data_IF_679874530567
#
_entry.id   IF_679874530567
#
_cell.length_a   1.000
_cell.length_b   1.000
_cell.length_c   1.000
_cell.angle_alpha   90.00
_cell.angle_beta   90.00
_cell.angle_gamma   90.00
#
_symmetry.space_group_name_H-M   'P 1'
#
loop_
_entity.id
_entity.type
_entity.pdbx_description
1 polymer ?
#
# COMPACT_ATOMS: atom_id res chain seq x y z
N UNK A 1 -10.50 -20.78 -79.62
CA UNK A 1 -9.20 -21.33 -78.91
C UNK A 1 -7.95 -20.62 -78.35
N UNK A 2 -8.14 -20.74 -77.03
CA UNK A 2 -7.14 -19.88 -76.12
C UNK A 2 -6.46 -20.91 -75.56
N UNK A 3 -4.67 -20.37 -75.42
CA UNK A 3 -3.89 -21.34 -74.94
C UNK A 3 -3.77 -21.12 -73.43
N UNK A 4 -3.39 -22.17 -72.51
CA UNK A 4 -2.52 -22.29 -71.62
C UNK A 4 -2.81 -21.63 -70.27
N UNK A 5 -2.92 -22.06 -69.00
CA UNK A 5 -1.37 -21.92 -67.90
C UNK A 5 -1.75 -23.20 -66.93
N UNK A 6 -0.80 -23.61 -66.86
CA UNK A 6 -0.60 -24.84 -65.81
C UNK A 6 -0.82 -24.27 -64.45
N UNK A 7 -1.07 -25.08 -63.74
CA UNK A 7 -1.62 -24.76 -62.07
C UNK A 7 0.19 -25.30 -61.48
N UNK A 8 0.67 -23.88 -60.56
CA UNK A 8 1.63 -23.72 -59.90
C UNK A 8 2.19 -25.09 -58.75
N UNK A 9 3.45 -25.33 -58.78
CA UNK A 9 4.56 -25.57 -57.56
C UNK A 9 4.22 -25.79 -56.03
N UNK A 10 4.21 -27.05 -55.77
CA UNK A 10 4.04 -26.88 -54.04
C UNK A 10 5.37 -26.55 -53.95
N UNK A 11 5.52 -24.93 -52.69
CA UNK A 11 6.78 -24.59 -52.04
C UNK A 11 6.80 -25.43 -50.49
N UNK A 12 8.04 -26.50 -50.46
CA UNK A 12 8.00 -26.80 -48.97
C UNK A 12 9.06 -25.75 -48.48
N UNK A 13 8.21 -25.79 -46.98
CA UNK A 13 8.41 -24.86 -46.04
C UNK A 13 10.00 -25.35 -45.38
N UNK A 14 11.02 -25.02 -45.26
CA UNK A 14 11.83 -24.97 -44.94
C UNK A 14 12.23 -24.25 -43.45
N UNK A 15 11.88 -24.76 -42.52
CA UNK A 15 12.02 -24.44 -41.07
C UNK A 15 13.31 -23.65 -41.13
N UNK A 16 13.15 -22.73 -39.96
CA UNK A 16 14.57 -21.41 -39.59
C UNK A 16 14.61 -22.18 -37.84
N UNK A 17 15.72 -22.27 -37.85
CA UNK A 17 16.23 -22.48 -36.14
C UNK A 17 15.69 -22.04 -35.13
N UNK A 18 15.41 -22.29 -34.66
CA UNK A 18 14.52 -21.28 -33.20
C UNK A 18 16.63 -21.47 -32.36
N UNK A 19 16.71 -20.30 -31.89
CA UNK A 19 17.62 -20.31 -30.48
C UNK A 19 16.59 -20.36 -29.34
N UNK A 20 17.70 -21.90 -28.62
CA UNK A 20 16.93 -22.27 -27.88
C UNK A 20 17.89 -21.15 -26.21
N UNK A 21 17.30 -21.15 -25.06
CA UNK A 21 17.75 -20.11 -24.37
C UNK A 21 18.20 -21.19 -23.03
N UNK A 22 18.74 -20.70 -22.63
CA UNK A 22 19.61 -22.18 -21.37
C UNK A 22 18.84 -21.63 -20.19
N UNK A 23 18.22 -22.82 -19.35
CA UNK A 23 18.14 -22.82 -17.80
C UNK A 23 17.15 -21.60 -17.34
N UNK A 24 16.03 -22.33 -17.14
CA UNK A 24 14.83 -22.01 -16.56
C UNK A 24 15.67 -22.30 -14.74
N UNK A 25 16.21 -21.53 -14.24
CA UNK A 25 15.96 -21.96 -12.71
C UNK A 25 15.11 -21.48 -12.25
N UNK A 26 14.04 -22.56 -11.32
CA UNK A 26 13.09 -22.28 -10.76
C UNK A 26 12.70 -21.25 -9.55
N UNK A 27 12.49 -20.04 -9.91
CA UNK A 27 11.96 -19.15 -9.17
C UNK A 27 11.07 -19.02 -8.07
N UNK A 28 10.15 -20.38 -8.19
CA UNK A 28 8.82 -20.35 -7.56
C UNK A 28 9.57 -20.62 -5.92
N UNK A 29 10.22 -21.17 -5.94
CA UNK A 29 11.26 -21.71 -4.38
C UNK A 29 11.02 -20.16 -3.27
N UNK A 30 11.58 -19.12 -3.81
CA UNK A 30 12.38 -17.91 -3.23
C UNK A 30 10.93 -17.03 -2.62
N UNK A 31 10.11 -17.10 -2.91
CA UNK A 31 8.59 -16.46 -2.01
C UNK A 31 8.06 -16.75 -0.87
N UNK A 32 8.33 -18.28 -0.46
CA UNK A 32 8.18 -19.13 0.51
C UNK A 32 8.74 -18.62 2.25
N UNK A 33 8.10 -17.57 2.49
CA UNK A 33 8.57 -17.29 4.20
C UNK A 33 8.58 -18.22 5.28
N UNK A 34 9.44 -18.20 5.87
CA UNK A 34 9.10 -19.50 6.95
C UNK A 34 7.80 -19.04 8.08
N UNK A 35 7.23 -19.79 8.00
CA UNK A 35 5.92 -19.89 9.20
C UNK A 35 6.81 -19.79 10.38
N UNK A 36 7.20 -19.17 11.30
CA UNK A 36 7.82 -19.02 12.15
C UNK A 36 7.14 -18.09 13.48
N UNK A 37 6.00 -17.31 12.56
CA UNK A 37 5.71 -15.93 13.97
C UNK A 37 4.62 -15.87 13.67
N UNK A 38 3.65 -16.98 13.72
CA UNK A 38 1.87 -16.75 15.04
C UNK A 38 1.91 -17.38 15.98
N UNK A 39 1.95 -16.19 16.79
CA UNK A 39 1.81 -16.32 17.96
C UNK A 39 0.79 -17.25 18.27
N UNK A 40 1.04 -17.96 19.92
CA UNK A 40 -0.22 -18.25 20.65
C UNK A 40 0.58 -18.68 22.41
N UNK A 41 -0.33 -17.54 23.44
CA UNK A 41 -0.17 -17.50 24.51
C UNK A 41 -1.63 -19.07 24.88
N UNK A 42 -1.24 -19.93 25.93
CA UNK A 42 -1.61 -20.47 26.96
C UNK A 42 -0.88 -21.65 27.78
N UNK A 43 -0.77 -22.21 29.31
CA UNK A 43 0.17 -22.30 30.34
C UNK A 43 0.12 -23.08 30.65
N UNK A 44 1.79 -23.81 31.24
CA UNK A 44 1.89 -24.97 31.89
C UNK A 44 0.96 -26.17 32.70
N UNK A 45 0.63 -27.22 32.49
CA UNK A 45 0.50 -28.31 33.25
C UNK A 45 1.19 -29.77 33.27
N UNK A 46 2.01 -29.87 34.19
CA UNK A 46 2.66 -31.07 34.48
C UNK A 46 1.39 -32.14 35.25
N UNK A 47 1.62 -33.58 34.44
CA UNK A 47 2.96 -34.00 35.76
C UNK A 47 3.95 -35.46 35.08
N UNK A 48 4.53 -35.91 35.74
CA UNK A 48 5.08 -37.07 35.70
C UNK A 48 5.59 -37.65 34.31
N UNK A 49 6.65 -38.57 33.89
CA UNK A 49 7.14 -39.74 34.72
C UNK A 49 8.13 -39.48 34.36
N UNK A 50 9.33 -40.46 35.27
CA UNK A 50 10.48 -41.27 34.89
C UNK A 50 10.93 -41.47 34.00
N UNK A 51 12.52 -41.03 33.77
CA UNK A 51 13.43 -42.23 33.21
C UNK A 51 14.84 -41.79 33.69
N UNK A 52 15.26 -42.39 34.34
CA UNK A 52 16.81 -42.35 34.87
C UNK A 52 17.89 -42.81 34.14
N UNK A 53 18.65 -42.13 33.95
CA UNK A 53 20.17 -42.91 34.11
C UNK A 53 21.14 -41.65 34.44
N UNK A 54 22.36 -42.16 35.23
CA UNK A 54 23.46 -41.71 36.27
C UNK A 54 24.24 -42.19 35.25
N UNK A 55 25.21 -40.87 35.59
CA UNK A 55 26.76 -41.63 35.65
C UNK A 55 27.42 -39.84 35.49
N UNK A 56 28.33 -39.44 36.36
CA UNK A 56 28.98 -39.44 37.55
C UNK A 56 29.67 -37.96 37.68
N UNK A 57 30.18 -38.02 38.98
CA UNK A 57 31.15 -37.04 39.55
C UNK A 57 31.92 -35.99 39.29
N UNK A 58 31.80 -34.66 40.14
CA UNK A 58 32.25 -33.94 40.46
C UNK A 58 34.06 -34.06 40.52
N UNK A 59 34.83 -33.07 41.29
CA UNK A 59 34.84 -31.75 41.50
C UNK A 59 35.96 -30.37 41.06
N UNK A 60 35.62 -29.22 41.24
CA UNK A 60 36.53 -27.97 41.42
C UNK A 60 37.06 -28.43 42.85
N UNK A 61 37.91 -27.39 43.12
CA UNK A 61 38.13 -25.84 42.97
C UNK A 61 40.26 -25.44 43.45
N UNK A 62 40.42 -24.52 43.70
CA UNK A 62 39.28 -22.94 43.92
C UNK A 62 40.49 -21.42 42.93
N UNK A 63 39.98 -20.37 43.04
CA UNK A 63 40.73 -18.78 43.55
C UNK A 63 41.46 -18.28 42.44
N UNK A 64 41.10 -17.55 41.99
CA UNK A 64 42.02 -15.94 42.03
C UNK A 64 40.69 -14.68 41.76
N UNK A 65 41.14 -14.23 43.01
CA UNK A 65 40.64 -12.18 43.14
C UNK A 65 41.04 -11.25 42.27
N UNK A 66 40.45 -11.30 41.12
CA UNK A 66 40.33 -9.61 40.90
C UNK A 66 39.47 -8.99 39.73
N UNK A 67 38.61 -8.29 40.30
CA UNK A 67 37.84 -7.34 40.02
C UNK A 67 38.39 -6.34 39.85
N UNK A 68 38.75 -4.92 39.25
CA UNK A 68 38.10 -4.01 38.95
C UNK A 68 38.06 -3.61 37.84
N UNK A 69 36.30 -2.94 37.36
CA UNK A 69 35.91 -2.37 36.42
C UNK A 69 35.63 -2.45 34.68
N UNK A 70 34.15 -2.62 34.55
CA UNK A 70 33.38 -3.30 33.23
C UNK A 70 33.25 -1.40 32.92
N UNK A 71 33.99 -1.47 31.88
CA UNK A 71 33.74 -0.22 31.35
C UNK A 71 32.31 -0.63 30.30
N UNK A 72 31.30 0.57 30.96
CA UNK A 72 29.96 0.42 30.86
C UNK A 72 30.08 0.90 28.98
N UNK A 73 29.67 0.11 28.04
CA UNK A 73 29.07 0.95 27.14
C UNK A 73 28.12 1.52 27.13
N UNK A 74 28.65 2.98 27.00
CA UNK A 74 27.22 4.02 26.95
C UNK A 74 26.02 3.70 26.39
N UNK A 75 24.91 3.77 26.84
CA UNK A 75 23.40 3.73 26.49
C UNK A 75 23.84 4.96 25.36
N UNK A 76 24.06 4.39 24.16
CA UNK A 76 23.77 5.67 23.20
C UNK A 76 22.75 6.27 22.96
N UNK A 77 22.70 7.95 23.45
CA UNK A 77 21.25 8.11 23.38
C UNK A 77 20.90 8.29 22.61
N UNK A 78 19.50 7.62 22.33
CA UNK A 78 18.69 7.39 20.99
C UNK A 78 17.83 8.42 20.87
N UNK A 79 17.57 9.18 20.26
CA UNK A 79 17.54 10.53 19.75
C UNK A 79 16.30 9.93 19.15
N UNK A 80 14.84 10.69 19.33
CA UNK A 80 13.88 10.21 18.69
C UNK A 80 13.98 10.45 17.16
N UNK A 81 14.94 9.79 16.40
CA UNK A 81 14.91 10.02 14.83
C UNK A 81 13.39 8.72 14.26
N UNK A 82 12.44 10.15 14.28
CA UNK A 82 11.47 10.12 12.79
C UNK A 82 11.38 9.62 11.69
N UNK A 83 12.22 8.01 11.72
CA UNK A 83 12.44 7.58 10.85
C UNK A 83 11.71 5.86 10.48
N UNK A 84 10.87 5.77 9.13
CA UNK A 84 9.76 4.89 9.31
C UNK A 84 10.58 3.74 9.28
N UNK A 85 10.45 2.61 10.13
CA UNK A 85 11.24 1.12 9.96
C UNK A 85 10.61 0.58 8.62
N UNK A 86 11.61 0.47 7.87
CA UNK A 86 11.46 -0.64 6.47
C UNK A 86 11.26 -1.86 6.87
N UNK A 87 10.28 -2.62 5.91
CA UNK A 87 10.72 -4.18 5.73
C UNK A 87 11.83 -4.77 5.62
N UNK A 88 12.24 -6.27 6.04
CA UNK A 88 12.97 -6.79 5.50
C UNK A 88 13.56 -6.45 3.82
N UNK A 89 12.34 -7.38 3.30
CA UNK A 89 12.22 -6.96 1.89
C UNK A 89 12.37 -5.90 1.55
N UNK A 90 11.94 -4.63 1.79
CA UNK A 90 12.61 -3.07 0.85
C UNK A 90 14.08 -3.46 0.72
N UNK A 91 14.80 -4.30 1.29
CA UNK A 91 16.57 -4.75 0.87
C UNK A 91 16.57 -5.78 0.35
N UNK A 92 15.75 -6.15 -0.51
CA UNK A 92 15.97 -7.16 -1.41
C UNK A 92 15.98 -7.14 -2.84
N UNK A 93 17.15 -6.58 -3.70
CA UNK A 93 16.89 -5.97 -4.67
C UNK A 93 16.07 -6.41 -5.82
N UNK A 94 15.67 -8.24 -6.22
CA UNK A 94 14.49 -8.35 -6.46
C UNK A 94 13.32 -7.82 -6.58
N UNK A 95 13.04 -6.84 -4.98
CA UNK A 95 11.85 -6.48 -5.04
C UNK A 95 11.03 -5.64 -5.82
N UNK A 96 12.35 -4.63 -6.12
CA UNK A 96 12.27 -3.38 -7.04
C UNK A 96 11.97 -4.06 -8.58
N UNK A 97 12.17 -5.11 -9.28
CA UNK A 97 11.70 -5.36 -10.21
C UNK A 97 10.64 -6.59 -10.56
N UNK A 98 9.51 -6.16 -11.12
CA UNK A 98 8.25 -6.64 -10.92
C UNK A 98 8.24 -8.21 -11.89
N UNK A 99 7.72 -9.31 -11.09
CA UNK A 99 8.29 -10.57 -11.69
C UNK A 99 7.64 -10.96 -12.74
N UNK A 100 7.75 -11.48 -13.88
CA UNK A 100 6.71 -12.03 -14.66
C UNK A 100 5.76 -12.95 -14.30
N UNK A 101 5.88 -13.98 -13.50
CA UNK A 101 5.61 -15.25 -13.16
C UNK A 101 4.08 -14.16 -11.87
N UNK A 102 2.67 -14.56 -12.59
CA UNK A 102 1.91 -13.80 -12.10
C UNK A 102 1.63 -14.00 -10.42
N UNK A 103 1.71 -15.33 -10.09
CA UNK A 103 1.22 -15.60 -8.56
C UNK A 103 2.72 -14.80 -7.85
N UNK A 104 3.21 -14.98 -8.34
CA UNK A 104 4.44 -14.23 -7.30
C UNK A 104 4.64 -12.59 -7.50
N UNK A 105 4.00 -12.17 -9.09
CA UNK A 105 3.52 -10.57 -9.09
C UNK A 105 2.51 -10.17 -8.10
N UNK A 106 1.63 -10.70 -8.21
CA UNK A 106 -0.02 -10.41 -6.60
C UNK A 106 0.93 -10.21 -5.85
N UNK A 107 1.62 -11.05 -5.19
CA UNK A 107 2.41 -11.50 -3.96
C UNK A 107 3.22 -10.36 -3.50
N UNK A 108 4.11 -10.39 -4.59
CA UNK A 108 4.74 -8.66 -4.43
C UNK A 108 4.73 -7.55 -4.46
N UNK A 109 2.91 -7.37 -5.26
CA UNK A 109 2.34 -6.45 -5.05
C UNK A 109 1.62 -6.00 -4.08
N UNK A 110 1.25 -7.31 -3.25
CA UNK A 110 0.44 -7.23 -1.88
C UNK A 110 1.33 -6.51 -0.76
N UNK A 111 2.90 -7.01 -0.86
CA UNK A 111 3.82 -6.44 -0.23
C UNK A 111 4.14 -5.18 -0.45
N UNK A 112 3.80 -4.58 -1.52
CA UNK A 112 4.12 -3.34 -1.81
C UNK A 112 3.23 -2.76 -1.23
N UNK A 113 1.78 -3.19 -1.22
CA UNK A 113 1.10 -2.30 -1.03
C UNK A 113 0.89 -1.93 0.46
N UNK A 114 0.84 -3.27 1.53
CA UNK A 114 0.96 -3.15 2.61
C UNK A 114 2.33 -2.02 3.38
N UNK A 115 3.52 -1.93 2.52
CA UNK A 115 4.18 -0.94 2.76
C UNK A 115 3.91 0.32 2.15
N UNK A 116 3.41 0.77 1.32
CA UNK A 116 2.98 1.90 1.22
C UNK A 116 1.91 2.39 1.74
N UNK A 117 0.92 1.63 2.37
CA UNK A 117 -0.10 2.07 3.31
C UNK A 117 0.92 2.32 4.98
N UNK A 118 1.73 1.61 5.63
CA UNK A 118 2.47 1.64 6.16
C UNK A 118 3.58 2.92 6.57
N UNK A 119 4.16 3.32 5.11
CA UNK A 119 4.69 4.41 4.89
C UNK A 119 3.64 5.80 5.00
N UNK A 120 2.47 5.79 4.22
CA UNK A 120 1.77 6.81 4.31
C UNK A 120 1.01 7.42 5.88
N UNK A 121 0.91 6.23 6.24
CA UNK A 121 0.33 5.97 7.83
C UNK A 121 1.66 6.75 8.57
N UNK A 122 2.51 6.83 8.58
CA UNK A 122 3.78 7.22 9.66
C UNK A 122 4.09 8.43 9.13
N UNK A 123 4.17 8.41 7.60
CA UNK A 123 4.81 9.97 7.80
C UNK A 123 2.98 11.08 7.05
N UNK A 124 1.71 10.28 7.58
CA UNK A 124 -0.01 11.02 7.41
C UNK A 124 0.36 11.81 5.53
N UNK A 125 0.69 10.89 5.00
CA UNK A 125 0.66 11.53 3.24
C UNK A 125 -0.88 10.62 3.02
N UNK A 126 -1.37 11.35 2.67
CA UNK A 126 -3.01 10.91 2.03
C UNK A 126 -3.07 10.88 0.48
N UNK A 127 -2.18 11.85 -0.20
CA UNK A 127 -1.66 11.97 -1.13
C UNK A 127 -0.67 11.60 -2.02
N UNK A 128 -0.07 11.01 -3.48
CA UNK A 128 0.70 10.34 -3.55
C UNK A 128 0.66 11.23 -4.91
N UNK A 129 1.67 12.14 -6.05
CA UNK A 129 1.96 12.31 -6.76
C UNK A 129 2.88 11.62 -7.62
N UNK A 130 2.30 10.79 -8.90
CA UNK A 130 3.47 9.80 -9.87
C UNK A 130 4.92 10.66 -10.43
N UNK A 131 4.56 12.13 -10.85
CA UNK A 131 6.25 12.33 -11.09
C UNK A 131 7.19 12.37 -10.02
N UNK A 132 6.75 12.92 -8.60
CA UNK A 132 7.57 12.90 -7.38
C UNK A 132 7.33 11.26 -7.20
N UNK A 133 6.92 10.67 -7.46
CA UNK A 133 6.75 9.41 -6.30
C UNK A 133 8.20 8.14 -6.80
N UNK A 134 8.94 8.45 -7.89
CA UNK A 134 10.56 7.81 -8.19
C UNK A 134 11.43 8.70 -7.36
N UNK A 135 11.02 9.65 -6.83
CA UNK A 135 12.42 10.14 -5.49
C UNK A 135 12.16 10.00 -4.28
N UNK A 136 10.96 9.28 -3.71
CA UNK A 136 10.43 9.17 -2.64
C UNK A 136 11.29 7.55 -2.34
N UNK A 137 11.60 8.05 -0.67
CA UNK A 137 12.02 7.01 0.05
C UNK A 137 11.80 5.57 -0.09
N UNK A 138 10.23 5.60 -0.12
CA UNK A 138 9.37 4.48 -0.32
C UNK A 138 9.53 3.78 -1.60
N UNK A 139 10.09 3.92 -2.70
CA UNK A 139 9.91 3.64 -4.04
C UNK A 139 11.76 3.50 -4.38
N UNK A 140 12.44 3.96 -3.84
CA UNK A 140 13.89 3.90 -3.82
C UNK A 140 15.01 3.99 -2.39
N UNK A 141 15.14 2.70 -2.80
CA UNK A 141 16.77 2.54 -1.12
C UNK A 141 17.91 2.47 -1.63
N UNK A 142 18.21 3.85 -1.63
CA UNK A 142 19.94 3.93 -1.74
C UNK A 142 20.97 3.20 -1.38
N UNK A 143 20.61 1.98 -0.03
CA UNK A 143 21.61 1.12 0.59
C UNK A 143 21.56 -0.23 -0.78
N UNK A 144 20.47 -0.34 -1.56
CA UNK A 144 20.80 -1.85 -2.39
C UNK A 144 20.91 -0.86 -3.56
N UNK A 145 21.44 0.11 -4.17
CA UNK A 145 21.07 1.29 -5.22
C UNK A 145 20.29 0.93 -6.11
N UNK A 146 18.82 0.61 -5.68
CA UNK A 146 17.76 -0.25 -6.38
C UNK A 146 16.72 0.63 -6.55
N UNK A 147 15.90 0.82 -7.47
CA UNK A 147 14.68 1.99 -7.50
C UNK A 147 13.24 1.08 -8.18
N UNK A 148 12.26 1.63 -8.07
CA UNK A 148 10.88 0.79 -8.75
C UNK A 148 10.79 2.36 -9.91
N UNK A 149 10.83 1.77 -11.36
CA UNK A 149 10.66 2.32 -12.51
C UNK A 149 9.43 2.61 -12.45
N UNK A 150 8.57 4.03 -12.97
CA UNK A 150 7.35 4.67 -12.95
C UNK A 150 6.15 3.99 -13.38
N UNK A 151 6.34 2.79 -14.37
CA UNK A 151 5.50 2.05 -14.83
C UNK A 151 5.42 1.03 -13.91
N UNK A 152 6.24 0.54 -13.02
CA UNK A 152 5.66 -0.66 -12.16
C UNK A 152 5.48 0.10 -11.11
N UNK A 153 5.64 1.62 -10.78
CA UNK A 153 5.02 2.47 -9.53
C UNK A 153 3.18 2.43 -10.09
N UNK A 154 3.41 3.23 -10.87
CA UNK A 154 2.13 3.27 -12.05
C UNK A 154 1.28 1.78 -11.77
N UNK A 155 1.75 0.77 -12.34
CA UNK A 155 0.47 -1.10 -12.07
C UNK A 155 0.17 -0.80 -10.53
N UNK A 156 1.37 -0.76 -9.76
CA UNK A 156 1.33 -0.74 -7.97
C UNK A 156 -0.12 -0.10 -7.73
N UNK A 157 -0.14 1.19 -8.10
CA UNK A 157 -1.19 2.09 -7.78
C UNK A 157 -2.28 1.83 -8.11
N UNK A 158 -2.01 1.43 -9.18
CA UNK A 158 -3.58 0.83 -10.14
C UNK A 158 -3.97 -0.76 -9.78
N UNK A 159 -2.88 -1.31 -9.04
CA UNK A 159 -3.24 -2.56 -8.70
C UNK A 159 -4.33 -2.30 -6.92
N UNK A 160 -3.41 -0.92 -6.41
CA UNK A 160 -4.68 -0.97 -5.01
C UNK A 160 -5.69 -0.10 -5.32
N UNK A 161 -5.89 0.04 -6.40
CA UNK A 161 -6.91 1.10 -6.82
C UNK A 161 -8.18 -0.33 -7.54
N UNK A 162 -7.46 -1.53 -7.50
CA UNK A 162 -8.19 -2.87 -8.17
C UNK A 162 -9.09 -3.69 -6.40
N UNK A 163 -10.20 -4.18 -7.01
CA UNK A 163 -10.86 -4.93 -5.79
C UNK A 163 -9.51 -6.01 -5.06
N UNK A 164 -8.54 -6.62 -6.05
CA UNK A 164 -7.54 -7.38 -5.56
C UNK A 164 -6.88 -6.88 -4.60
N UNK A 165 -6.17 -5.47 -4.64
CA UNK A 165 -5.31 -4.68 -3.98
C UNK A 165 -6.26 -3.37 -2.90
N UNK A 166 -7.54 -4.69 -2.63
CA UNK A 166 -8.57 -3.38 -1.32
C UNK A 166 -9.16 -2.56 -1.65
N UNK A 167 -8.90 -1.71 -2.54
CA UNK A 167 -9.32 -0.52 -3.32
C UNK A 167 -8.52 0.66 -2.29
N UNK A 168 -7.70 0.29 -1.70
CA UNK A 168 -6.60 1.19 -1.08
C UNK A 168 -6.14 2.55 -1.50
N UNK A 169 -6.46 3.00 -3.03
CA UNK A 169 -5.71 3.87 -3.65
C UNK A 169 -7.07 4.17 -4.74
N UNK A 170 -6.84 5.73 -4.70
CA UNK A 170 -8.29 6.04 -5.93
C UNK A 170 -7.09 7.05 -6.93
N UNK A 171 -7.26 7.09 -7.75
CA UNK A 171 -6.84 7.99 -9.00
C UNK A 171 -7.48 9.27 -8.90
N UNK A 172 -7.21 10.48 -8.57
CA UNK A 172 -7.24 12.04 -8.59
C UNK A 172 -7.50 12.43 -10.02
N UNK A 173 -8.69 12.58 -10.25
CA UNK A 173 -8.85 13.40 -11.71
C UNK A 173 -8.76 14.73 -11.62
N UNK A 174 -7.23 14.42 -12.75
CA UNK A 174 -7.24 16.05 -12.77
C UNK A 174 -8.09 17.26 -13.07
N UNK A 175 -8.67 18.48 -12.24
CA UNK A 175 -9.47 18.86 -12.43
C UNK A 175 -9.25 20.03 -14.14
N UNK A 176 -9.93 20.40 -14.67
CA UNK A 176 -10.21 20.93 -16.31
C UNK A 176 -9.68 22.06 -15.82
N UNK A 177 -7.85 22.13 -15.55
CA UNK A 177 -7.16 23.21 -15.69
C UNK A 177 -7.56 23.70 -17.16
N UNK A 178 -7.77 25.19 -17.74
CA UNK A 178 -7.75 25.79 -18.53
C UNK A 178 -6.83 25.67 -19.75
N UNK A 179 -5.74 24.65 -19.47
CA UNK A 179 -4.62 24.42 -20.88
C UNK A 179 -5.22 23.05 -20.76
N UNK A 180 -5.49 22.42 -22.14
CA UNK A 180 -5.36 21.50 -22.76
C UNK A 180 -5.25 19.78 -22.36
N UNK A 181 -6.20 19.16 -23.12
CA UNK A 181 -6.63 17.64 -22.91
C UNK A 181 -8.19 17.10 -22.38
N UNK A 182 -8.40 18.08 -21.60
CA UNK A 182 -10.18 18.06 -21.12
C UNK A 182 -11.60 17.73 -21.91
N UNK A 183 -11.06 18.55 -22.89
CA UNK A 183 -12.43 19.04 -23.66
C UNK A 183 -13.21 17.74 -24.49
N UNK A 184 -12.84 16.89 -24.63
CA UNK A 184 -13.45 15.35 -24.90
C UNK A 184 -14.07 14.24 -24.51
N UNK A 185 -13.81 14.10 -23.09
CA UNK A 185 -14.77 13.12 -22.32
C UNK A 185 -16.09 13.37 -21.41
N UNK A 186 -16.14 15.01 -21.49
CA UNK A 186 -17.63 15.10 -21.13
C UNK A 186 -18.67 15.14 -22.06
N UNK A 187 -18.74 14.74 -23.22
CA UNK A 187 -20.09 14.61 -23.81
C UNK A 187 -20.72 13.19 -24.20
N UNK A 188 -21.19 12.47 -23.10
CA UNK A 188 -21.76 11.50 -23.66
C UNK A 188 -23.07 10.99 -22.71
N UNK A 189 -23.90 11.88 -22.84
CA UNK A 189 -25.27 12.05 -21.90
C UNK A 189 -26.51 11.99 -23.12
N UNK A 190 -26.49 10.73 -24.10
CA UNK A 190 -28.31 10.42 -24.33
C UNK A 190 -28.01 9.29 -24.42
N UNK A 191 -28.93 8.49 -23.48
CA UNK A 191 -30.11 7.49 -23.71
C UNK A 191 -29.52 5.74 -23.38
N UNK A 192 -30.48 5.25 -22.37
CA UNK A 192 -30.65 4.08 -22.78
C UNK A 192 -29.57 2.91 -22.29
N UNK A 193 -29.93 2.98 -21.35
CA UNK A 193 -29.68 1.51 -20.69
C UNK A 193 -28.65 0.49 -21.06
N UNK A 194 -27.93 0.50 -20.80
CA UNK A 194 -26.80 -0.71 -20.31
C UNK A 194 -25.48 -0.54 -19.42
N UNK A 195 -25.77 -1.55 -18.99
CA UNK A 195 -24.74 -2.25 -18.28
C UNK A 195 -23.10 -1.54 -17.86
N UNK A 196 -23.14 -0.33 -16.41
CA UNK A 196 -21.91 0.53 -16.38
C UNK A 196 -20.54 -0.37 -16.24
N UNK A 197 -20.08 0.16 -17.76
CA UNK A 197 -18.52 -0.57 -17.56
C UNK A 197 -17.83 1.19 -16.75
N UNK A 198 -16.36 0.12 -16.23
CA UNK A 198 -16.10 1.02 -15.01
C UNK A 198 -15.19 2.33 -16.37
N UNK A 199 -15.17 3.07 -15.43
CA UNK A 199 -14.80 4.38 -16.00
C UNK A 199 -13.33 4.33 -16.08
N UNK A 200 -12.71 3.26 -16.79
CA UNK A 200 -11.05 3.48 -16.89
C UNK A 200 -10.26 4.54 -17.10
N UNK A 201 -9.73 6.05 -16.39
CA UNK A 201 -9.27 7.24 -16.18
C UNK A 201 -8.31 6.68 -17.24
N UNK A 202 -8.19 7.00 -18.24
CA UNK A 202 -6.60 7.40 -19.07
C UNK A 202 -5.31 7.41 -18.75
N UNK A 203 -4.72 6.85 -19.18
CA UNK A 203 -3.26 6.31 -18.46
C UNK A 203 -2.83 7.89 -18.23
N UNK A 204 -2.78 8.78 -19.34
CA UNK A 204 -2.18 10.15 -19.47
C UNK A 204 -3.22 11.31 -18.10
N UNK A 205 -4.00 10.62 -17.74
CA UNK A 205 -4.66 11.44 -17.03
C UNK A 205 -4.27 10.90 -15.54
N UNK A 206 -3.98 9.64 -15.10
CA UNK A 206 -3.26 9.44 -13.97
C UNK A 206 -2.53 9.79 -13.68
N UNK A 207 -2.65 10.98 -12.67
CA UNK A 207 -0.84 11.81 -12.21
C UNK A 207 -0.48 11.93 -11.19
N UNK A 208 -2.00 11.85 -10.19
CA UNK A 208 -2.07 11.83 -8.64
C UNK A 208 -2.98 10.77 -8.07
N UNK A 209 -2.95 10.33 -6.69
CA UNK A 209 -3.70 8.93 -6.51
C UNK A 209 -3.99 9.65 -4.38
N UNK A 210 -5.25 9.36 -4.15
CA UNK A 210 -5.35 8.96 -2.73
C UNK A 210 -4.79 7.58 -1.98
N UNK A 211 -4.08 8.04 -1.27
CA UNK A 211 -3.44 6.33 -0.51
C UNK A 211 -4.26 6.52 0.83
N UNK A 212 -5.39 5.23 0.78
CA UNK A 212 -6.10 5.06 2.26
C UNK A 212 -5.89 3.80 3.12
N UNK A 213 -4.84 4.10 3.89
CA UNK A 213 -4.57 2.94 4.97
C UNK A 213 -5.59 3.14 6.14
N UNK A 214 -6.73 3.89 6.20
CA UNK A 214 -8.06 2.96 6.56
C UNK A 214 -8.69 3.53 5.33
N UNK A 215 -9.37 2.88 5.07
CA UNK A 215 -10.61 2.96 4.18
C UNK A 215 -11.51 3.89 4.50
N UNK A 216 -12.48 5.05 3.56
CA UNK A 216 -13.47 5.84 3.56
C UNK A 216 -14.43 5.65 4.98
N UNK A 217 -14.61 4.32 4.61
CA UNK A 217 -15.61 3.94 5.43
C UNK A 217 -14.63 3.55 7.60
N UNK A 218 -13.67 3.22 7.45
CA UNK A 218 -12.86 3.00 8.58
C UNK A 218 -12.41 4.38 9.15
N UNK A 219 -12.52 5.61 8.02
CA UNK A 219 -12.27 6.85 8.52
C UNK A 219 -13.26 7.66 9.01
N UNK A 220 -14.12 7.09 8.07
CA UNK A 220 -15.86 7.77 8.81
C UNK A 220 -16.32 7.46 10.34
N UNK A 221 -16.31 6.33 10.42
CA UNK A 221 -16.06 5.51 11.86
C UNK A 221 -15.13 6.23 13.24
N UNK A 222 -14.04 6.61 12.67
CA UNK A 222 -13.10 7.08 13.49
C UNK A 222 -13.22 8.38 13.64
N UNK A 223 -13.69 9.59 12.52
CA UNK A 223 -14.57 11.02 12.80
C UNK A 223 -15.31 10.91 13.81
N UNK A 224 -16.75 9.71 13.35
CA UNK A 224 -18.17 10.08 14.20
C UNK A 224 -17.50 9.74 15.79
N UNK A 225 -16.85 8.53 16.12
CA UNK A 225 -16.44 8.42 17.32
C UNK A 225 -15.60 9.30 18.03
N UNK A 226 -14.75 10.46 17.48
CA UNK A 226 -14.06 11.43 17.81
C UNK A 226 -15.44 12.77 18.10
N UNK A 227 -16.15 12.87 17.11
CA UNK A 227 -17.47 13.52 17.87
C UNK A 227 -18.10 13.57 18.73
N UNK A 228 -18.52 12.25 18.93
CA UNK A 228 -19.24 11.39 19.74
C UNK A 228 -18.46 11.77 20.85
N UNK A 229 -17.22 11.35 21.05
CA UNK A 229 -16.39 11.28 22.56
C UNK A 229 -16.27 12.87 22.96
N UNK A 230 -16.31 13.73 22.29
CA UNK A 230 -15.86 15.51 22.12
C UNK A 230 -17.45 16.06 22.75
N UNK A 231 -18.42 14.91 22.51
CA UNK A 231 -20.05 15.83 22.68
C UNK A 231 -20.18 17.04 21.73
N UNK A 232 -19.76 17.08 20.48
CA UNK A 232 -20.21 17.64 19.45
C UNK A 232 -21.10 17.50 18.67
N UNK A 233 -21.91 16.37 18.99
CA UNK A 233 -22.68 16.05 18.38
C UNK A 233 -24.38 16.53 18.48
N UNK A 234 -25.13 17.45 17.38
CA UNK A 234 -26.29 17.76 17.35
C UNK A 234 -25.69 19.52 16.77
N UNK A 235 -24.79 20.09 17.25
CA UNK A 235 -23.98 20.86 16.48
C UNK A 235 -23.92 21.09 15.39
N UNK A 236 -23.32 22.24 14.39
CA UNK A 236 -23.20 22.38 13.08
C UNK A 236 -21.27 22.65 13.17
N UNK A 237 -20.69 21.85 12.86
CA UNK A 237 -19.27 22.09 12.92
C UNK A 237 -18.49 22.33 11.12
N UNK A 238 -18.11 23.31 10.98
CA UNK A 238 -17.00 23.44 9.51
C UNK A 238 -16.25 22.58 9.28
N UNK A 239 -16.14 21.74 8.23
CA UNK A 239 -15.27 20.91 7.79
C UNK A 239 -13.31 21.60 7.35
N UNK A 240 -13.54 23.24 8.01
CA UNK A 240 -12.18 23.27 8.80
C UNK A 240 -11.81 22.86 10.11
N UNK A 241 -12.63 23.35 10.60
CA UNK A 241 -12.44 22.75 12.49
C UNK A 241 -12.57 21.55 12.78
N UNK A 242 -13.04 20.28 11.52
CA UNK A 242 -13.21 19.38 11.22
C UNK A 242 -11.07 18.71 11.16
N UNK A 243 -10.66 19.30 9.87
CA UNK A 243 -9.63 18.94 9.25
C UNK A 243 -8.46 19.81 9.96
N UNK A 244 -8.70 21.03 10.32
CA UNK A 244 -7.20 21.95 10.75
C UNK A 244 -7.59 22.68 12.54
N UNK A 245 -9.10 22.19 12.91
CA UNK A 245 -8.94 22.89 14.63
C UNK A 245 -8.00 22.22 15.11
N UNK A 246 -7.40 22.96 16.55
CA UNK A 246 -6.87 23.12 17.58
C UNK A 246 -7.46 21.55 18.33
N UNK A 247 -8.62 21.14 18.10
CA UNK A 247 -9.11 19.64 18.97
C UNK A 247 -8.92 18.83 18.02
N UNK A 248 -8.76 18.67 16.57
CA UNK A 248 -7.97 17.74 16.06
C UNK A 248 -6.77 17.63 15.49
N UNK A 249 -5.86 18.49 15.96
CA UNK A 249 -4.46 18.30 15.79
C UNK A 249 -3.69 17.45 15.97
N UNK A 250 -4.29 16.22 16.98
CA UNK A 250 -3.85 15.01 17.47
C UNK A 250 -4.05 13.85 16.89
N UNK A 251 -5.42 14.09 15.87
CA UNK A 251 -6.07 13.35 15.19
C UNK A 251 -5.69 12.93 14.25
N UNK A 252 -5.76 11.31 13.74
CA UNK A 252 -4.98 10.65 12.39
C UNK A 252 -5.09 11.41 10.99
N UNK A 253 -6.07 11.75 10.76
CA UNK A 253 -6.60 12.30 9.76
C UNK A 253 -6.78 14.19 9.50
N UNK A 254 -5.00 14.45 10.31
CA UNK A 254 -4.63 15.84 10.31
C UNK A 254 -3.90 15.81 8.95
N UNK A 255 -4.11 16.67 8.10
CA UNK A 255 -3.46 16.61 7.00
C UNK A 255 -3.90 15.69 5.83
N UNK A 256 -5.20 15.21 5.69
CA UNK A 256 -6.15 14.60 4.80
C UNK A 256 -6.74 15.85 4.13
N UNK A 257 -6.35 15.66 2.91
CA UNK A 257 -7.45 17.06 1.55
C UNK A 257 -8.47 17.18 1.73
N UNK A 258 -8.87 18.19 1.80
CA UNK A 258 -10.33 18.58 1.39
C UNK A 258 -11.49 17.45 1.07
N UNK A 259 -11.05 17.22 -0.36
CA UNK A 259 -12.22 15.83 -0.98
C UNK A 259 -12.08 14.56 -0.79
N UNK A 260 -10.52 14.23 0.03
CA UNK A 260 -10.60 12.87 0.55
C UNK A 260 -11.16 12.94 1.96
N UNK A 261 -11.40 14.53 2.51
CA UNK A 261 -12.11 14.21 3.79
C UNK A 261 -13.59 14.39 3.85
N UNK A 262 -14.04 14.95 2.41
CA UNK A 262 -15.55 14.90 2.23
C UNK A 262 -15.69 13.52 1.53
N UNK A 263 -15.05 12.49 0.80
CA UNK A 263 -15.69 11.33 0.62
C UNK A 263 -15.92 10.75 2.05
N UNK A 264 -14.99 10.19 3.32
CA UNK A 264 -15.41 10.15 4.83
C UNK A 264 -16.98 10.46 4.87
N UNK A 265 -16.95 12.14 4.72
CA UNK A 265 -18.42 12.35 5.41
C UNK A 265 -19.27 11.59 4.89
N UNK A 266 -18.98 11.13 3.30
CA UNK A 266 -20.06 11.05 2.44
C UNK A 266 -20.39 9.79 2.55
N UNK A 267 -19.73 8.82 3.41
CA UNK A 267 -20.19 7.74 3.61
C UNK A 267 -21.10 8.19 5.32
N UNK A 268 -20.82 8.88 6.13
CA UNK A 268 -21.62 9.06 7.30
C UNK A 268 -23.12 10.32 7.14
N UNK A 269 -23.09 10.37 5.59
CA UNK A 269 -24.27 11.16 5.19
C UNK A 269 -25.19 9.96 4.64
N UNK A 270 -24.48 9.26 3.79
CA UNK A 270 -25.52 7.69 3.68
C UNK A 270 -25.73 6.84 4.56
N UNK A 271 -24.95 6.72 5.92
CA UNK A 271 -25.40 5.87 7.10
C UNK A 271 -26.17 6.62 7.64
N UNK A 272 -26.70 7.74 7.49
CA UNK A 272 -28.07 8.87 8.23
C UNK A 272 -27.17 9.51 9.39
N UNK A 273 -25.90 9.50 9.51
CA UNK A 273 -25.02 9.71 11.17
C UNK A 273 -24.96 11.54 10.85
N UNK A 274 -24.85 12.09 9.45
CA UNK A 274 -24.14 13.25 9.46
C UNK A 274 -25.07 14.14 8.43
N UNK A 275 -24.65 14.89 8.50
CA UNK A 275 -25.49 15.88 7.16
C UNK A 275 -24.41 16.87 6.58
N UNK A 276 -24.14 17.10 5.04
CA UNK A 276 -23.42 18.28 5.37
C UNK A 276 -24.42 19.58 4.67
N UNK A 277 -23.84 20.52 5.13
CA UNK A 277 -24.59 21.96 4.45
C UNK A 277 -23.59 23.02 3.75
N UNK A 278 -24.44 23.70 2.91
CA UNK A 278 -23.44 25.36 2.03
C UNK A 278 -22.80 24.40 0.94
N UNK A 279 -22.24 25.50 0.77
CA UNK A 279 -21.46 25.38 -0.82
C UNK A 279 -19.76 24.52 -0.65
N UNK A 280 -19.14 24.02 -1.20
CA UNK A 280 -18.07 23.93 -1.47
C UNK A 280 -16.95 24.72 -0.29
N UNK A 281 -17.08 25.44 -0.81
CA UNK A 281 -16.41 26.85 0.31
C UNK A 281 -17.05 27.07 1.80
N UNK A 282 -16.74 26.86 2.80
CA UNK A 282 -17.14 26.97 4.45
C UNK A 282 -18.35 26.21 4.66
N UNK A 283 -18.26 24.22 3.33
CA UNK A 283 -19.36 23.62 3.92
C UNK A 283 -19.23 23.45 5.81
N UNK A 284 -20.60 23.36 5.90
CA UNK A 284 -21.17 23.12 7.45
C UNK A 284 -21.11 21.65 7.25
N UNK A 285 -21.55 20.83 8.47
CA UNK A 285 -21.24 19.40 8.70
C UNK A 285 -22.11 19.09 10.48
N UNK A 286 -23.59 18.59 10.16
CA UNK A 286 -24.12 18.75 11.52
C UNK A 286 -23.47 16.85 11.56
N UNK A 287 -23.52 16.43 12.90
CA UNK A 287 -23.59 14.60 13.34
C UNK A 287 -24.93 14.88 13.95
N UNK A 288 -25.05 13.50 14.11
CA UNK A 288 -26.57 12.81 14.49
C UNK A 288 -26.23 11.75 15.34
#
# INVERSE_FOLDING_TARGET
MNRGKTPPRKVQSRGSPQPELPGQTSLSHVFQLPSKYLTNNQPPTHPGIMETLSFSSSPAPPTNLTNPSPSSPHPSTAQPTDTFPFPPHHSFPPFFTLQPNLTTLSRQLALWSSLVQSYCSHHRLFRLSLPTAPSLPLFSNPRVHRHLDLLSIRRLIDYMTSAEGDRRAEWILPLPTSSSLASSVALQGTSSGKRREAHTIPNELKTAAYVWWKTPEEWADVIYAWVEGTGQKGSVLTVYELREGEEVARQDWVGMEDEGFRRCLDVLVKRGKAQVFGEVEGAGVKFF
#
